data_IF_202263819913
#
_entry.id   IF_202263819913
#
_cell.length_a   1.000
_cell.length_b   1.000
_cell.length_c   1.000
_cell.angle_alpha   90.00
_cell.angle_beta   90.00
_cell.angle_gamma   90.00
#
_symmetry.space_group_name_H-M   'P 1'
#
loop_
_entity.id
_entity.type
_entity.pdbx_description
1 polymer ?
#
# COMPACT_ATOMS: atom_id res chain seq x y z
N UNK A 1 -11.85 -3.66 45.55
CA UNK A 1 -12.11 -3.99 44.13
C UNK A 1 -10.13 -4.05 44.02
N UNK A 2 -9.67 -5.10 43.62
CA UNK A 2 -8.58 -5.01 43.13
C UNK A 2 -8.83 -5.10 41.36
N UNK A 3 -7.98 -4.15 41.19
CA UNK A 3 -7.63 -3.97 39.52
C UNK A 3 -6.76 -5.07 39.02
N UNK A 4 -7.32 -5.71 38.45
CA UNK A 4 -6.44 -7.31 37.89
C UNK A 4 -5.78 -6.50 36.61
N UNK A 5 -4.56 -6.12 37.29
CA UNK A 5 -3.28 -5.61 36.17
C UNK A 5 -3.65 -7.28 35.24
N UNK A 6 -3.74 -7.25 33.60
CA UNK A 6 -4.06 -7.91 32.81
C UNK A 6 -2.49 -7.83 32.23
N UNK A 7 -2.06 -9.18 31.94
CA UNK A 7 -0.68 -8.79 31.77
C UNK A 7 -0.48 -8.10 29.83
N UNK A 8 0.40 -7.90 29.38
CA UNK A 8 0.42 -7.64 28.01
C UNK A 8 -0.31 -8.53 26.67
N UNK A 9 0.09 -9.93 27.01
CA UNK A 9 -0.82 -10.73 26.03
C UNK A 9 -2.29 -11.37 26.22
N UNK A 10 -2.68 -10.26 27.04
CA UNK A 10 -3.91 -10.57 27.79
C UNK A 10 -4.38 -9.17 26.84
N UNK A 11 -3.98 -8.44 27.02
CA UNK A 11 -4.26 -7.11 26.61
C UNK A 11 -4.30 -7.29 24.79
N UNK A 12 -3.31 -7.50 24.14
CA UNK A 12 -3.03 -7.88 23.07
C UNK A 12 -4.17 -8.59 22.52
N UNK A 13 -4.91 -9.64 23.32
CA UNK A 13 -5.65 -10.64 22.74
C UNK A 13 -7.54 -10.21 22.38
N UNK A 14 -7.41 -9.03 24.11
CA UNK A 14 -8.64 -8.60 23.84
C UNK A 14 -8.46 -7.66 22.99
N UNK A 15 -7.49 -6.45 22.65
CA UNK A 15 -7.74 -5.81 21.24
C UNK A 15 -7.50 -6.36 20.15
N UNK A 16 -7.45 -7.69 20.39
CA UNK A 16 -7.27 -8.41 18.56
C UNK A 16 -8.88 -8.74 18.42
N UNK A 17 -9.27 -8.96 19.67
CA UNK A 17 -10.74 -9.70 19.27
C UNK A 17 -11.80 -8.32 19.03
N UNK A 18 -11.25 -7.11 19.52
CA UNK A 18 -12.22 -6.21 19.46
C UNK A 18 -12.08 -5.79 18.03
N UNK A 19 -11.02 -5.33 17.62
CA UNK A 19 -10.43 -4.79 16.00
C UNK A 19 -10.21 -5.53 14.68
N UNK A 20 -9.92 -7.06 15.17
CA UNK A 20 -10.17 -7.79 13.94
C UNK A 20 -11.64 -8.77 13.39
N UNK A 21 -12.77 -7.48 13.30
CA UNK A 21 -13.78 -7.75 13.47
C UNK A 21 -13.87 -7.63 11.73
N UNK A 22 -14.63 -8.58 11.00
CA UNK A 22 -14.93 -8.31 9.32
C UNK A 22 -15.13 -6.56 9.22
N UNK A 23 -14.93 -6.19 8.65
CA UNK A 23 -15.37 -4.33 7.83
C UNK A 23 -14.47 -3.54 9.03
N UNK A 24 -14.20 -3.96 9.96
CA UNK A 24 -13.89 -2.59 10.99
C UNK A 24 -12.16 -1.90 10.13
N UNK A 25 -12.49 -0.77 10.64
CA UNK A 25 -11.13 -0.08 9.65
C UNK A 25 -10.18 0.60 10.72
N UNK A 26 -9.11 0.67 10.53
CA UNK A 26 -8.00 0.94 11.18
C UNK A 26 -6.58 1.53 10.01
N UNK A 27 -5.99 2.21 11.09
CA UNK A 27 -4.83 2.89 10.44
C UNK A 27 -3.63 1.94 10.81
N UNK A 28 -2.39 1.56 9.73
CA UNK A 28 -1.43 0.56 10.25
C UNK A 28 -0.52 1.33 9.67
N UNK A 29 0.84 0.98 9.89
CA UNK A 29 2.11 1.90 9.34
C UNK A 29 2.73 0.77 8.75
N UNK A 30 2.91 1.25 7.35
CA UNK A 30 3.54 0.02 6.57
C UNK A 30 5.35 -0.09 7.38
N UNK A 31 5.58 -1.02 7.66
CA UNK A 31 7.01 -1.50 8.26
C UNK A 31 7.97 -1.42 7.15
N UNK A 32 7.60 -2.46 6.33
CA UNK A 32 8.22 -2.62 5.10
C UNK A 32 7.81 -2.58 3.55
N UNK A 33 7.82 -2.48 2.67
CA UNK A 33 7.68 -2.69 1.00
C UNK A 33 8.71 -3.62 0.51
N UNK A 34 8.53 -4.48 0.03
CA UNK A 34 9.15 -5.65 -1.03
C UNK A 34 8.82 -5.86 -2.19
N UNK A 35 9.77 -6.00 -3.23
CA UNK A 35 9.40 -6.55 -4.50
C UNK A 35 9.80 -7.45 -5.10
N UNK A 36 9.31 -8.71 -5.11
CA UNK A 36 10.51 -9.69 -5.69
C UNK A 36 9.72 -10.83 -6.03
N UNK A 37 10.37 -11.47 -7.55
CA UNK A 37 9.83 -11.55 -8.78
C UNK A 37 9.11 -11.16 -9.25
N UNK A 38 7.64 -11.67 -9.05
CA UNK A 38 6.47 -11.01 -9.64
C UNK A 38 5.33 -10.66 -8.48
N UNK A 39 6.14 -10.53 -7.44
CA UNK A 39 4.83 -10.11 -6.11
C UNK A 39 5.52 -8.72 -5.37
N UNK A 40 5.00 -7.79 -5.23
CA UNK A 40 5.26 -7.30 -4.04
C UNK A 40 4.08 -7.45 -2.83
N UNK A 41 4.96 -7.32 -1.96
CA UNK A 41 4.36 -7.45 -0.38
C UNK A 41 4.81 -6.09 0.58
N UNK A 42 3.58 -5.85 0.84
CA UNK A 42 3.25 -4.56 2.27
C UNK A 42 3.46 -5.29 3.98
N UNK A 43 4.14 -5.15 4.26
CA UNK A 43 4.08 -5.19 5.47
C UNK A 43 3.66 -4.28 6.51
N UNK A 44 2.99 -4.76 7.74
CA UNK A 44 1.77 -3.83 8.14
C UNK A 44 2.04 -3.63 9.66
N UNK A 45 2.16 -2.59 10.31
CA UNK A 45 2.33 -3.11 11.79
C UNK A 45 1.46 -2.17 12.69
N UNK A 46 0.79 -2.34 13.21
CA UNK A 46 -0.06 -1.76 14.25
C UNK A 46 0.32 -1.03 16.09
N UNK A 47 -0.11 -0.37 16.54
CA UNK A 47 0.48 0.29 17.54
C UNK A 47 -0.37 -0.65 18.91
N UNK A 48 -0.98 -1.69 18.54
CA UNK A 48 -1.19 -2.47 19.83
C UNK A 48 -1.11 -3.72 19.88
N UNK A 49 -0.22 -4.35 19.00
CA UNK A 49 0.40 -5.87 18.77
C UNK A 49 1.50 -5.27 18.20
N UNK A 50 2.62 -6.36 18.86
CA UNK A 50 4.26 -6.48 18.05
C UNK A 50 3.98 -7.53 17.28
N UNK A 51 2.72 -8.15 16.57
CA UNK A 51 2.63 -8.67 15.52
C UNK A 51 2.20 -7.84 14.15
N UNK A 52 2.89 -8.03 13.25
CA UNK A 52 3.01 -7.35 12.00
C UNK A 52 1.74 -8.47 10.41
N UNK A 53 1.03 -7.99 10.03
CA UNK A 53 0.39 -8.84 9.27
C UNK A 53 0.72 -8.23 7.87
N UNK A 54 0.70 -9.07 6.48
CA UNK A 54 1.22 -8.81 4.95
C UNK A 54 0.49 -8.95 3.98
N UNK A 55 0.23 -8.10 3.15
CA UNK A 55 -0.35 -8.11 1.93
C UNK A 55 0.14 -8.37 1.07
N UNK A 56 0.20 -9.24 0.03
CA UNK A 56 0.79 -9.70 -1.12
C UNK A 56 -0.12 -9.36 -2.69
N UNK A 57 0.30 -8.81 -3.56
CA UNK A 57 -0.22 -8.19 -4.65
C UNK A 57 0.65 -9.33 -6.00
N UNK A 58 0.18 -9.63 -6.62
CA UNK A 58 0.49 -10.54 -8.19
C UNK A 58 0.71 -9.31 -8.81
N UNK A 59 2.10 -9.41 -9.05
CA UNK A 59 2.19 -8.24 -10.50
C UNK A 59 1.93 -8.47 -12.08
N UNK A 60 1.47 -9.81 -12.27
CA UNK A 60 0.90 -10.42 -13.73
C UNK A 60 -0.22 -10.40 -13.63
N UNK A 61 -1.11 -9.70 -12.18
CA UNK A 61 -2.49 -9.73 -12.17
C UNK A 61 -2.66 -8.12 -12.95
N UNK A 62 -3.70 -8.19 -13.54
CA UNK A 62 -3.80 -6.67 -13.73
C UNK A 62 -4.59 -5.87 -12.90
N UNK A 63 -5.30 -6.67 -11.99
CA UNK A 63 -6.38 -6.35 -10.99
C UNK A 63 -5.65 -5.89 -9.77
N UNK A 64 -4.21 -6.69 -9.25
CA UNK A 64 -3.44 -6.54 -7.91
C UNK A 64 -2.71 -4.93 -8.43
N UNK A 65 -2.41 -5.02 -9.47
CA UNK A 65 -1.69 -3.96 -10.03
C UNK A 65 -1.92 -2.40 -10.00
N UNK A 66 -3.22 -2.69 -10.14
CA UNK A 66 -4.17 -1.81 -9.82
C UNK A 66 -4.92 -1.07 -8.46
N UNK A 67 -4.97 -2.33 -8.06
CA UNK A 67 -5.31 -2.08 -6.38
C UNK A 67 -3.97 -1.90 -5.49
N UNK A 68 -2.77 -1.51 -5.96
CA UNK A 68 -1.23 -1.22 -5.86
C UNK A 68 -1.43 -0.01 -6.04
N UNK A 69 -1.73 0.00 -7.04
CA UNK A 69 -1.45 1.80 -7.67
C UNK A 69 -2.19 2.65 -7.11
N UNK A 70 -3.73 2.04 -6.74
CA UNK A 70 -4.57 3.06 -5.64
C UNK A 70 -3.99 3.17 -4.21
N UNK A 71 -3.28 2.05 -4.04
CA UNK A 71 -2.72 2.61 -2.74
C UNK A 71 -1.71 3.23 -2.39
N UNK A 72 -0.87 3.13 -3.60
CA UNK A 72 0.20 4.23 -3.96
C UNK A 72 -0.49 5.69 -3.93
N UNK A 73 -1.27 5.83 -4.75
CA UNK A 73 -1.66 7.10 -4.94
C UNK A 73 -2.62 7.61 -3.87
N UNK A 74 -3.34 7.32 -3.00
CA UNK A 74 -3.87 7.27 -1.55
C UNK A 74 -2.55 8.23 -0.67
N UNK A 75 -1.95 7.57 -0.53
CA UNK A 75 -1.14 7.92 0.58
C UNK A 75 0.07 9.20 -0.51
N UNK A 76 -0.31 9.12 -1.63
CA UNK A 76 0.22 10.32 -2.35
C UNK A 76 1.18 10.45 -3.22
N UNK A 77 1.52 9.10 -3.63
CA UNK A 77 3.05 8.63 -4.15
C UNK A 77 2.58 8.03 -5.67
N UNK A 78 3.39 8.29 -6.61
CA UNK A 78 2.89 6.99 -8.18
C UNK A 78 3.76 5.96 -7.63
N UNK A 79 2.96 4.77 -8.53
CA UNK A 79 3.46 3.70 -8.61
C UNK A 79 4.80 2.93 -8.58
N UNK A 80 5.49 3.80 -9.31
CA UNK A 80 7.33 3.79 -9.31
C UNK A 80 8.06 3.83 -7.88
N UNK A 81 7.16 4.26 -6.96
CA UNK A 81 7.40 4.70 -5.82
C UNK A 81 7.02 4.36 -4.54
N UNK A 82 6.89 2.88 -4.70
CA UNK A 82 6.00 2.11 -3.86
C UNK A 82 6.89 2.31 -3.04
N UNK A 83 8.05 2.14 -2.47
CA UNK A 83 9.19 1.64 -1.97
C UNK A 83 9.05 3.00 -0.89
N UNK A 84 8.50 4.39 -1.03
CA UNK A 84 8.33 5.32 -0.22
C UNK A 84 7.18 5.34 0.62
N UNK A 85 6.16 4.28 0.54
CA UNK A 85 5.39 3.87 1.16
C UNK A 85 5.61 3.17 3.00
N UNK A 86 7.03 2.84 2.67
CA UNK A 86 7.53 2.39 3.67
C UNK A 86 8.05 3.20 4.97
N UNK A 87 7.82 3.55 6.31
CA UNK A 87 7.17 4.23 7.18
C UNK A 87 5.95 5.20 7.04
N UNK A 88 4.83 5.11 6.36
CA UNK A 88 3.66 5.58 6.34
C UNK A 88 2.80 5.09 6.91
N UNK A 89 1.64 5.92 7.37
CA UNK A 89 0.34 5.41 7.63
C UNK A 89 -0.77 4.92 7.10
N UNK A 90 -1.17 4.26 6.85
CA UNK A 90 -2.17 3.92 5.73
C UNK A 90 -3.54 3.65 6.26
N UNK A 91 -4.99 3.79 5.61
CA UNK A 91 -5.80 3.53 6.09
C UNK A 91 -6.18 1.90 5.88
N UNK A 92 -6.59 0.75 6.67
CA UNK A 92 -6.76 -0.35 6.64
C UNK A 92 -8.32 -1.19 6.89
N UNK A 93 -8.75 -1.83 6.25
CA UNK A 93 -9.86 -2.76 6.75
C UNK A 93 -9.52 -4.21 6.89
N UNK A 94 -10.04 -4.54 7.66
CA UNK A 94 -10.27 -6.01 8.38
C UNK A 94 -11.23 -7.14 7.72
N UNK A 95 -10.48 -8.04 6.82
CA UNK A 95 -11.42 -8.65 6.24
C UNK A 95 -11.42 -9.83 6.56
N UNK A 96 -11.76 -11.12 6.18
CA UNK A 96 -12.09 -12.36 6.61
C UNK A 96 -10.61 -12.67 6.33
N UNK A 97 -10.00 -12.81 5.30
CA UNK A 97 -8.13 -13.08 5.55
C UNK A 97 -7.16 -12.03 6.22
N UNK A 98 -7.48 -11.18 6.80
CA UNK A 98 -6.77 -10.46 7.46
C UNK A 98 -6.73 -8.83 7.02
N UNK A 99 -5.11 -7.72 7.29
CA UNK A 99 -5.76 -6.69 7.13
C UNK A 99 -5.73 -6.11 5.28
N UNK A 100 -6.48 -5.54 4.95
CA UNK A 100 -6.04 -4.88 3.49
C UNK A 100 -6.48 -3.24 3.19
N UNK A 101 -5.29 -2.73 2.87
CA UNK A 101 -5.43 -1.11 2.61
C UNK A 101 -6.29 -0.54 2.05
N UNK A 102 -7.27 0.16 2.67
CA UNK A 102 -8.63 0.54 2.61
C UNK A 102 -8.86 0.77 0.60
N UNK A 103 -8.21 1.80 0.36
CA UNK A 103 -7.64 1.90 -1.16
C UNK A 103 -7.66 0.73 -2.31
N UNK A 104 -7.25 -0.28 -1.86
CA UNK A 104 -7.13 -1.22 -2.53
C UNK A 104 -8.83 -1.96 -2.61
N UNK A 105 -9.84 -1.54 -2.13
CA UNK A 105 -10.81 -2.19 -2.06
C UNK A 105 -11.56 -1.55 -3.14
N UNK A 106 -12.77 -2.52 -3.84
CA UNK A 106 -13.36 -1.70 -5.12
C UNK A 106 -14.02 -0.70 -4.36
N UNK A 107 -14.04 0.71 -4.73
CA UNK A 107 -14.73 2.29 -4.46
C UNK A 107 -13.60 2.72 -3.17
N UNK A 108 -12.49 2.08 -2.58
CA UNK A 108 -11.80 2.68 -1.95
C UNK A 108 -10.71 3.75 -2.17
N UNK A 109 -10.76 3.92 -3.49
CA UNK A 109 -9.70 5.21 -3.96
C UNK A 109 -10.04 6.40 -3.37
N UNK A 110 -8.89 7.24 -4.19
CA UNK A 110 -8.75 8.65 -3.63
C UNK A 110 -9.81 10.07 -3.55
N UNK A 111 -11.05 8.99 -4.19
CA UNK A 111 -12.11 10.39 -3.93
C UNK A 111 -13.60 9.58 -3.53
N UNK A 112 -13.52 8.40 -2.31
CA UNK A 112 -14.57 8.28 -1.53
C UNK A 112 -14.23 8.52 -0.24
N UNK A 113 -14.58 9.65 0.06
CA UNK A 113 -14.50 10.41 1.18
C UNK A 113 -15.49 9.52 2.18
N UNK A 114 -15.48 8.81 3.51
CA UNK A 114 -16.07 8.87 5.09
C UNK A 114 -15.45 9.30 6.12
N UNK A 115 -15.38 10.40 6.08
CA UNK A 115 -15.00 10.57 7.47
C UNK A 115 -15.57 10.44 8.77
N UNK A 116 -14.67 9.98 9.54
CA UNK A 116 -15.13 10.81 11.02
C UNK A 116 -13.31 11.79 11.16
N UNK A 117 -13.27 12.73 11.22
CA UNK A 117 -12.51 13.68 11.49
C UNK A 117 -12.00 13.30 13.27
N UNK A 118 -10.84 12.69 14.30
CA UNK A 118 -10.36 13.26 15.27
C UNK A 118 -9.01 13.43 14.87
N UNK A 119 -8.47 14.88 15.06
CA UNK A 119 -7.12 14.88 15.87
C UNK A 119 -5.63 14.88 15.17
N UNK A 120 -5.36 15.73 14.75
CA UNK A 120 -3.58 15.89 14.66
C UNK A 120 -2.66 16.12 15.29
N UNK A 121 -1.29 16.46 15.89
CA UNK A 121 -0.61 17.83 14.54
C UNK A 121 -0.20 16.83 13.67
N UNK A 122 0.06 17.32 12.31
CA UNK A 122 0.18 19.22 12.08
C UNK A 122 0.06 18.95 10.25
N UNK A 123 -1.09 19.82 9.96
CA UNK A 123 -1.43 19.44 8.40
C UNK A 123 -1.10 20.79 7.77
N UNK A 124 0.28 21.37 8.02
CA UNK A 124 1.08 22.69 7.50
C UNK A 124 2.37 22.35 6.40
N UNK A 125 3.09 21.73 6.86
CA UNK A 125 3.63 21.02 5.88
C UNK A 125 3.80 20.36 4.95
N UNK A 126 2.76 19.47 4.42
CA UNK A 126 2.62 18.78 2.99
C UNK A 126 1.39 19.66 2.12
N UNK A 127 1.30 20.36 2.53
CA UNK A 127 0.17 21.64 1.42
C UNK A 127 0.82 22.38 0.62
N UNK A 128 2.36 22.70 0.85
CA UNK A 128 3.47 23.57 0.51
C UNK A 128 3.79 23.04 -0.49
N UNK A 129 4.22 21.61 -0.86
CA UNK A 129 5.10 20.64 -1.54
C UNK A 129 4.24 20.92 -2.67
N UNK A 130 3.36 20.76 -2.66
CA UNK A 130 2.51 20.16 -4.07
C UNK A 130 1.93 21.20 -5.16
N UNK A 131 2.33 22.40 -5.02
CA UNK A 131 2.02 23.84 -6.07
C UNK A 131 3.38 24.25 -6.62
N UNK A 132 4.47 23.41 -6.42
CA UNK A 132 5.91 24.15 -6.56
C UNK A 132 6.31 23.29 -7.92
N UNK A 133 6.73 21.57 -7.94
CA UNK A 133 7.34 20.85 -8.80
C UNK A 133 6.42 20.73 -10.26
N UNK A 134 5.50 21.21 -10.85
CA UNK A 134 4.59 21.30 -11.76
C UNK A 134 5.51 21.79 -13.25
N UNK A 135 7.21 22.48 -12.93
CA UNK A 135 8.05 22.19 -13.56
C UNK A 135 9.22 22.03 -13.53
N UNK A 136 9.70 21.51 -14.46
CA UNK A 136 11.43 20.85 -14.48
C UNK A 136 11.46 19.70 -13.57
N UNK A 137 11.70 18.09 -14.28
CA UNK A 137 12.62 17.77 -15.03
C UNK A 137 12.22 16.56 -16.26
N UNK A 138 11.73 16.75 -17.00
CA UNK A 138 12.00 15.91 -18.27
C UNK A 138 13.32 15.48 -18.66
N UNK A 139 13.98 14.47 -17.98
CA UNK A 139 15.11 14.20 -18.42
C UNK A 139 15.64 12.82 -18.01
N UNK A 140 14.97 12.14 -16.44
CA UNK A 140 15.82 11.16 -15.81
C UNK A 140 15.03 9.67 -15.74
N UNK A 141 13.55 9.94 -16.54
CA UNK A 141 12.63 8.80 -16.69
C UNK A 141 12.64 7.67 -17.19
N UNK A 142 13.49 7.55 -18.37
CA UNK A 142 13.95 6.60 -19.50
C UNK A 142 14.75 5.69 -19.30
N UNK A 143 15.37 5.24 -17.85
CA UNK A 143 16.08 3.75 -17.64
C UNK A 143 15.04 2.81 -17.36
N UNK A 144 14.31 2.90 -16.22
CA UNK A 144 13.42 1.50 -15.69
C UNK A 144 12.60 1.53 -16.61
N UNK A 145 11.60 2.60 -17.02
CA UNK A 145 10.68 2.24 -18.02
C UNK A 145 11.07 1.35 -19.14
N UNK A 146 12.33 2.00 -19.73
CA UNK A 146 12.87 1.32 -20.79
C UNK A 146 13.28 -0.25 -20.65
N UNK A 147 13.51 -0.86 -19.56
CA UNK A 147 14.09 -2.16 -19.73
C UNK A 147 12.82 -3.20 -19.54
N UNK A 148 11.32 -2.69 -18.90
CA UNK A 148 10.36 -3.75 -19.04
C UNK A 148 9.94 -3.22 -20.28
N UNK A 149 9.65 -2.32 -21.05
CA UNK A 149 8.96 -2.36 -22.38
C UNK A 149 10.11 -3.03 -23.65
N UNK A 150 11.21 -2.81 -23.10
CA UNK A 150 12.47 -3.83 -24.11
C UNK A 150 12.51 -4.84 -24.35
N UNK A 151 11.90 -5.97 -22.80
CA UNK A 151 11.98 -7.00 -22.54
C UNK A 151 10.41 -7.72 -23.59
N UNK A 152 9.23 -6.90 -22.72
CA UNK A 152 8.65 -7.21 -24.08
C UNK A 152 8.49 -7.11 -25.96
N UNK A 153 9.38 -5.97 -26.03
CA UNK A 153 9.28 -6.03 -27.57
C UNK A 153 10.37 -7.11 -28.02
N UNK A 154 11.54 -7.24 -27.24
CA UNK A 154 12.24 -8.68 -27.97
C UNK A 154 11.39 -9.94 -27.70
N UNK A 155 10.52 -10.21 -26.62
CA UNK A 155 9.52 -11.67 -26.84
C UNK A 155 8.46 -11.69 -28.20
N UNK A 156 7.77 -10.02 -28.38
CA UNK A 156 7.06 -9.80 -29.53
C UNK A 156 7.84 -10.24 -30.59
N UNK A 157 9.19 -9.83 -30.59
CA UNK A 157 9.65 -10.03 -32.35
C UNK A 157 10.00 -11.32 -32.50
N UNK A 158 10.75 -12.06 -31.08
CA UNK A 158 11.25 -13.53 -31.74
C UNK A 158 9.56 -14.16 -31.78
N UNK A 159 8.58 -13.78 -31.46
CA UNK A 159 7.39 -14.53 -32.35
C UNK A 159 6.78 -14.32 -32.86
N UNK A 160 7.42 -13.37 -33.71
CA UNK A 160 7.22 -13.17 -34.75
C UNK A 160 7.75 -13.62 -36.04
N UNK A 161 9.28 -13.75 -35.43
CA UNK A 161 10.54 -14.32 -36.47
C UNK A 161 10.19 -15.57 -36.24
N UNK A 162 9.65 -16.40 -35.28
CA UNK A 162 9.38 -17.80 -35.18
C UNK A 162 7.79 -17.85 -35.92
N UNK A 163 6.93 -17.22 -36.35
CA UNK A 163 5.67 -17.10 -37.14
C UNK A 163 5.70 -17.04 -38.61
N UNK A 164 7.28 -16.07 -38.85
CA UNK A 164 7.06 -15.81 -40.05
C UNK A 164 8.94 -16.83 -41.02
N UNK A 165 8.99 -17.50 -40.31
CA UNK A 165 10.32 -18.40 -40.48
C UNK A 165 9.86 -20.05 -40.75
#
# INVERSE_FOLDING_TARGET
>A
MALREYTDDEYERLQRSERELTGNRERADVTDVAVVDDTATLTLGFEWTSESDSVSYDLDDARDVMELKAVAADAGYEYDQLFHLEGETIPVVYLENGWVPAAALPGGGPGTADEPTQQGPSLVDSAYRRLSERVDDITARSVVLGVIVTKKLLIVSALVYLLVT
#
